data_IF_522792209149
#
_entry.id   IF_522792209149
#
_cell.length_a   1.000
_cell.length_b   1.000
_cell.length_c   1.000
_cell.angle_alpha   90.00
_cell.angle_beta   90.00
_cell.angle_gamma   90.00
#
_symmetry.space_group_name_H-M   'P 1'
#
loop_
_entity.id
_entity.type
_entity.pdbx_description
1 polymer ?
#
# COMPACT_ATOMS: atom_id res chain seq x y z
N UNK A 1 3.57 25.68 -4.20
CA UNK A 1 3.65 24.29 -4.86
C UNK A 1 3.06 23.59 -4.85
N UNK A 2 3.41 22.36 -5.60
CA UNK A 2 1.74 21.17 -6.25
C UNK A 2 1.94 19.93 -4.83
N UNK A 3 0.78 19.69 -4.70
CA UNK A 3 0.57 18.59 -3.62
C UNK A 3 1.67 17.67 -4.07
N UNK A 4 1.96 16.70 -2.86
CA UNK A 4 3.16 15.43 -2.73
C UNK A 4 2.48 14.14 -4.10
N UNK A 5 3.26 13.87 -4.58
CA UNK A 5 2.80 12.54 -5.51
C UNK A 5 2.65 11.49 -4.70
N UNK A 6 1.26 11.14 -4.49
CA UNK A 6 1.20 9.05 -3.80
C UNK A 6 0.84 7.82 -4.99
N UNK A 7 1.71 7.28 -4.43
CA UNK A 7 2.21 5.79 -5.73
C UNK A 7 1.79 4.84 -3.97
N UNK A 8 0.74 3.90 -4.82
CA UNK A 8 0.43 2.62 -4.28
C UNK A 8 1.33 1.66 -4.52
N UNK A 9 1.99 0.69 -3.63
CA UNK A 9 2.45 -0.61 -3.93
C UNK A 9 1.24 -1.54 -2.96
N UNK A 10 0.41 -2.28 -3.84
CA UNK A 10 -0.54 -2.70 -3.72
C UNK A 10 -0.34 -4.51 -4.22
N UNK A 11 -1.20 -5.56 -3.72
CA UNK A 11 -1.48 -6.72 -4.02
C UNK A 11 -1.33 -7.55 -2.83
N UNK A 12 -1.68 -9.11 -3.25
CA UNK A 12 -2.13 -9.84 -2.18
C UNK A 12 -1.19 -10.08 -0.83
N UNK A 13 -1.38 -10.80 -0.18
CA UNK A 13 -0.64 -11.19 0.78
C UNK A 13 0.09 -12.68 0.38
N UNK A 14 1.29 -12.23 0.93
CA UNK A 14 2.90 -12.82 0.41
C UNK A 14 3.48 -11.98 -0.81
N UNK A 15 3.01 -10.74 -1.33
CA UNK A 15 3.85 -10.67 -2.69
C UNK A 15 4.93 -9.45 -2.42
N UNK A 16 5.49 -10.25 -0.88
CA UNK A 16 6.46 -9.53 -0.54
C UNK A 16 6.80 -7.45 -1.00
N UNK A 17 5.69 -7.08 -0.37
CA UNK A 17 5.58 -5.84 -0.44
C UNK A 17 5.94 -5.26 0.49
N UNK A 18 6.09 -5.93 2.14
CA UNK A 18 6.58 -5.61 3.15
C UNK A 18 8.84 -5.39 3.17
N UNK A 19 8.91 -5.93 2.48
CA UNK A 19 10.93 -6.44 2.21
C UNK A 19 10.82 -5.57 0.75
N UNK A 20 9.68 -5.00 -0.18
CA UNK A 20 9.68 -4.50 -1.35
C UNK A 20 10.17 -2.89 -0.64
N UNK A 21 9.26 -2.32 -0.12
CA UNK A 21 9.17 -0.89 0.76
C UNK A 21 10.32 -0.66 1.79
N UNK A 22 10.86 -1.69 2.48
CA UNK A 22 12.14 -1.43 3.26
C UNK A 22 13.03 -0.97 2.35
N UNK A 23 13.72 -2.01 1.49
CA UNK A 23 13.87 -1.90 0.10
C UNK A 23 14.18 -0.11 -0.29
N UNK A 24 12.79 -0.17 -0.47
CA UNK A 24 12.39 1.55 -1.05
C UNK A 24 12.68 2.86 -0.20
N UNK A 25 12.13 2.81 1.23
CA UNK A 25 12.70 3.31 2.56
C UNK A 25 14.53 3.78 1.93
N UNK A 26 15.61 2.88 2.50
CA UNK A 26 16.32 3.08 2.19
C UNK A 26 17.00 3.63 1.23
N UNK A 27 16.44 3.06 -0.35
CA UNK A 27 17.43 3.81 -1.62
C UNK A 27 16.90 4.86 -1.89
N UNK A 28 15.57 5.22 -1.76
CA UNK A 28 15.15 6.51 -1.52
C UNK A 28 14.68 7.84 -0.38
N UNK A 29 15.49 7.35 0.65
CA UNK A 29 15.04 8.07 2.03
C UNK A 29 14.82 9.97 2.41
N UNK A 30 15.42 10.31 1.27
CA UNK A 30 15.43 11.81 1.19
C UNK A 30 14.58 12.41 0.65
N UNK A 31 13.94 11.39 -0.59
CA UNK A 31 13.02 11.72 -1.79
C UNK A 31 11.14 11.00 -1.47
N UNK A 32 11.51 10.44 -0.50
CA UNK A 32 10.17 9.51 -0.42
C UNK A 32 9.91 9.05 1.12
N UNK A 33 8.55 9.70 1.32
CA UNK A 33 8.02 9.02 2.88
C UNK A 33 7.15 7.71 1.78
N UNK A 34 7.53 7.01 2.47
CA UNK A 34 7.41 5.30 2.84
C UNK A 34 5.90 5.06 4.31
N UNK A 35 4.48 5.11 3.78
CA UNK A 35 3.86 5.12 4.49
C UNK A 35 3.51 3.09 5.53
N UNK A 36 3.58 3.21 6.76
CA UNK A 36 3.27 1.95 6.92
C UNK A 36 1.63 1.44 6.57
N UNK A 37 1.98 0.05 7.12
CA UNK A 37 0.87 -0.69 6.49
C UNK A 37 -1.22 -0.29 7.50
N UNK A 38 -1.43 0.66 7.19
CA UNK A 38 -2.86 0.76 8.30
C UNK A 38 -3.65 -0.51 9.23
N UNK A 39 -3.55 -1.98 8.26
CA UNK A 39 -3.92 -2.49 8.72
C UNK A 39 -3.21 -3.33 9.97
N UNK A 40 -1.72 -3.38 9.74
CA UNK A 40 -0.31 -3.87 10.24
C UNK A 40 -0.77 -2.43 11.48
N UNK A 41 -0.66 -2.04 11.47
CA UNK A 41 -1.14 -0.55 12.74
C UNK A 41 -2.86 -0.98 13.77
N UNK A 42 -3.58 -1.18 12.75
CA UNK A 42 -4.87 -1.48 13.14
C UNK A 42 -4.86 -2.16 14.10
N UNK A 43 -4.58 -3.88 13.52
CA UNK A 43 -4.60 -5.22 14.03
C UNK A 43 -3.47 -5.15 15.20
N UNK A 44 -2.43 -4.67 15.24
CA UNK A 44 -1.24 -4.20 16.17
C UNK A 44 -1.31 -3.82 17.17
N UNK A 45 -2.61 -2.84 17.29
CA UNK A 45 -3.34 -1.93 18.31
C UNK A 45 -4.31 -2.79 18.77
N UNK A 46 -4.30 -3.71 18.74
CA UNK A 46 -5.73 -4.79 19.24
C UNK A 46 -6.93 -4.52 18.72
N UNK A 47 -7.36 -4.07 17.60
CA UNK A 47 -8.48 -4.38 16.93
C UNK A 47 -8.47 -5.62 16.53
N UNK A 48 -10.12 -5.89 16.88
CA UNK A 48 -10.74 -7.32 16.66
C UNK A 48 -10.59 -7.78 15.12
N UNK A 49 -9.71 -8.83 15.24
CA UNK A 49 -9.67 -9.80 13.79
C UNK A 49 -11.05 -11.06 13.69
N UNK A 50 -12.74 -10.16 13.49
CA UNK A 50 -13.76 -11.26 13.42
C UNK A 50 -13.94 -11.38 11.98
N UNK A 51 -14.20 -12.74 11.72
CA UNK A 51 -14.43 -13.17 9.92
C UNK A 51 -15.68 -13.07 9.70
N UNK A 52 -16.65 -12.42 10.26
CA UNK A 52 -18.33 -12.29 10.55
C UNK A 52 -18.51 -11.27 9.55
N UNK A 53 -19.20 -10.88 8.57
CA UNK A 53 -19.90 -10.10 7.97
C UNK A 53 -19.63 -8.61 8.72
N UNK A 54 -20.14 -8.23 9.54
CA UNK A 54 -20.06 -6.80 10.57
C UNK A 54 -18.61 -6.62 11.07
N UNK A 55 -17.81 -7.32 11.36
CA UNK A 55 -16.65 -7.59 12.06
C UNK A 55 -15.42 -7.22 10.36
N UNK A 56 -15.59 -7.96 9.46
CA UNK A 56 -15.14 -7.63 8.40
C UNK A 56 -15.07 -5.76 8.02
N UNK A 57 -16.62 -5.58 7.72
CA UNK A 57 -17.13 -4.62 7.66
C UNK A 57 -16.14 -3.27 8.61
N UNK A 58 -16.30 -3.49 9.76
CA UNK A 58 -15.83 -2.50 11.02
C UNK A 58 -14.50 -2.63 10.46
N UNK A 59 -13.64 -3.55 10.22
CA UNK A 59 -12.31 -3.26 9.93
C UNK A 59 -12.03 -2.92 8.71
N UNK A 60 -12.75 -3.21 7.51
CA UNK A 60 -12.08 -2.13 5.94
C UNK A 60 -12.42 -0.75 6.82
N UNK A 61 -13.57 -0.37 7.08
CA UNK A 61 -14.00 1.07 7.30
C UNK A 61 -12.69 1.75 8.48
N UNK A 62 -12.37 0.96 9.01
CA UNK A 62 -11.29 1.45 10.65
C UNK A 62 -10.00 1.63 9.56
N UNK A 63 -9.64 0.57 8.69
CA UNK A 63 -8.33 0.93 7.61
C UNK A 63 -8.48 1.44 6.26
N UNK A 64 -9.61 2.15 6.26
CA UNK A 64 -9.97 3.14 5.14
C UNK A 64 -9.47 4.70 5.67
N UNK A 65 -10.34 4.47 6.88
CA UNK A 65 -9.73 6.04 7.51
C UNK A 65 -8.44 5.91 8.66
N UNK A 66 -8.01 5.20 9.08
CA UNK A 66 -6.04 5.19 8.68
C UNK A 66 -5.58 5.42 7.55
N UNK A 67 -5.76 4.62 7.00
CA UNK A 67 -5.04 5.06 5.54
C UNK A 67 -5.28 6.46 5.11
N UNK A 68 -6.28 6.93 5.47
CA UNK A 68 -6.46 8.64 4.43
C UNK A 68 -5.43 9.30 5.23
N UNK A 69 -5.94 9.38 7.14
CA UNK A 69 -4.85 10.19 7.83
C UNK A 69 -3.41 9.86 7.87
N UNK A 70 -3.46 8.73 7.77
CA UNK A 70 -1.42 8.46 6.78
C UNK A 70 -1.14 9.39 5.96
N UNK A 71 -2.07 9.03 4.79
CA UNK A 71 -2.19 9.93 3.88
C UNK A 71 -1.99 11.12 4.55
N UNK A 72 -2.83 12.00 4.43
CA UNK A 72 -3.15 13.23 4.89
C UNK A 72 -1.64 13.68 5.51
N UNK A 73 -1.97 13.14 6.89
CA UNK A 73 -0.95 13.89 7.76
C UNK A 73 1.00 13.57 7.19
N UNK A 74 0.62 13.12 6.16
CA UNK A 74 2.02 12.72 5.47
C UNK A 74 2.26 14.30 4.44
N UNK A 75 1.31 14.56 3.62
CA UNK A 75 1.58 15.59 2.99
C UNK A 75 1.14 17.25 4.28
N UNK A 76 0.23 17.52 4.91
CA UNK A 76 -0.13 18.40 5.81
C UNK A 76 1.30 19.15 6.32
N UNK A 77 2.34 17.95 6.74
CA UNK A 77 4.41 18.04 7.15
C UNK A 77 4.58 18.10 6.24
N UNK A 78 4.70 17.58 4.86
CA UNK A 78 5.17 17.89 3.53
C UNK A 78 6.52 16.78 4.32
N UNK A 79 6.60 15.94 4.56
CA UNK A 79 7.99 14.84 4.94
C UNK A 79 8.52 14.88 3.41
N UNK A 80 7.71 14.20 2.28
CA UNK A 80 8.47 14.28 1.23
C UNK A 80 7.76 14.74 0.09
N UNK A 81 8.17 14.81 -1.68
CA UNK A 81 7.73 15.31 -2.55
C UNK A 81 6.47 14.24 -3.54
N UNK A 82 7.17 12.75 -2.93
CA UNK A 82 6.69 11.65 -2.68
C UNK A 82 6.65 10.46 -2.09
N UNK A 83 4.80 10.22 -1.79
CA UNK A 83 4.25 9.39 -1.07
C UNK A 83 4.41 7.71 -1.38
N UNK A 84 4.96 6.73 -0.79
CA UNK A 84 4.58 5.24 -0.85
C UNK A 84 3.86 4.50 0.14
N UNK A 85 3.02 4.08 -0.26
CA UNK A 85 1.57 3.70 0.07
C UNK A 85 1.98 2.27 0.51
N UNK A 86 2.41 1.52 1.65
CA UNK A 86 1.66 0.37 1.55
C UNK A 86 0.45 0.00 1.76
N UNK A 87 0.22 -0.43 0.37
CA UNK A 87 -1.97 -0.30 0.26
C UNK A 87 -2.15 1.12 0.31
N UNK A 88 -3.24 1.00 -0.49
CA UNK A 88 -4.35 2.06 -1.23
C UNK A 88 -5.09 1.92 -0.47
N UNK A 89 -6.37 3.52 -0.19
CA UNK A 89 -7.74 2.92 -0.06
C UNK A 89 -8.41 1.87 -0.61
N UNK A 90 -8.73 1.88 -1.56
CA UNK A 90 -9.53 0.64 -2.60
C UNK A 90 -8.63 -0.92 -2.24
N UNK A 91 -7.63 -1.11 -1.77
CA UNK A 91 -7.34 -2.56 -1.31
C UNK A 91 -8.85 -3.21 -0.53
N UNK A 92 -8.92 -2.10 0.65
CA UNK A 92 -9.72 -2.88 1.28
C UNK A 92 -11.35 -3.73 0.98
N UNK A 93 -11.55 -2.93 -0.72
CA UNK A 93 -12.50 -3.65 -0.98
C UNK A 93 -12.11 -5.42 -1.77
N UNK A 94 -11.39 -5.23 -1.53
CA UNK A 94 -10.29 -7.38 -1.82
C UNK A 94 -11.18 -8.29 -0.59
N UNK A 95 -10.73 -7.22 0.57
CA UNK A 95 -11.80 -7.82 1.67
C UNK A 95 -13.20 -7.49 2.20
N UNK A 96 -14.15 -6.95 1.63
CA UNK A 96 -15.28 -6.40 1.72
C UNK A 96 -16.45 -7.77 1.64
N UNK A 97 -17.10 -7.96 2.57
CA UNK A 97 -18.12 -8.95 2.13
C UNK A 97 -19.45 -8.57 1.53
N UNK A 98 -19.78 -7.50 1.14
CA UNK A 98 -20.73 -7.14 0.23
C UNK A 98 -20.43 -6.71 -1.06
N UNK A 99 -21.25 -6.20 -1.41
CA UNK A 99 -21.22 -4.84 -3.01
C UNK A 99 -20.23 -4.11 -3.02
N UNK A 100 -19.96 -3.64 -3.95
CA UNK A 100 -18.64 -2.67 -4.09
C UNK A 100 -19.37 -1.13 -3.32
N UNK A 101 -20.63 -1.26 -4.15
CA UNK A 101 -21.25 0.46 -3.45
C UNK A 101 -21.75 0.45 -2.19
N UNK A 102 -22.02 -0.72 -1.31
CA UNK A 102 -21.99 -0.97 0.15
C UNK A 102 -20.34 -0.04 0.41
N UNK A 103 -19.66 -0.53 0.28
CA UNK A 103 -18.43 -0.12 0.60
C UNK A 103 -18.17 1.42 0.31
N UNK A 104 -18.61 2.26 -0.58
CA UNK A 104 -18.29 3.31 -0.96
C UNK A 104 -19.34 4.32 -0.20
N UNK A 105 -20.36 3.29 0.04
CA UNK A 105 -21.88 4.23 0.80
C UNK A 105 -21.04 4.37 2.13
N UNK A 106 -20.04 3.31 3.20
CA UNK A 106 -19.91 3.00 4.07
C UNK A 106 -18.82 4.10 4.53
N UNK A 107 -18.16 4.31 3.63
CA UNK A 107 -16.59 5.21 3.69
C UNK A 107 -17.20 6.49 3.07
N UNK A 108 -18.27 7.01 2.54
CA UNK A 108 -18.87 8.19 2.14
C UNK A 108 -17.65 8.80 1.23
N UNK A 109 -17.65 7.84 -0.05
CA UNK A 109 -16.82 8.70 -1.04
C UNK A 109 -17.39 7.89 -2.44
N UNK A 110 -16.23 7.59 -3.61
CA UNK A 110 -16.65 6.75 -4.41
C UNK A 110 -15.68 6.43 -4.79
N UNK A 111 -15.53 5.51 -6.25
CA UNK A 111 -14.79 4.73 -6.78
C UNK A 111 -13.88 6.01 -7.95
N UNK A 112 -14.19 6.82 -8.33
CA UNK A 112 -13.68 8.17 -9.29
C UNK A 112 -12.63 8.65 -8.25
N UNK A 113 -13.23 9.17 -6.97
CA UNK A 113 -12.61 9.75 -6.09
C UNK A 113 -11.46 9.33 -5.36
N UNK A 114 -11.58 7.79 -4.97
CA UNK A 114 -10.29 6.91 -4.56
C UNK A 114 -9.39 7.08 -5.29
N UNK A 115 -9.69 6.57 -6.33
CA UNK A 115 -8.67 6.22 -8.26
C UNK A 115 -7.69 7.48 -8.25
N UNK A 116 -8.28 9.08 -8.19
CA UNK A 116 -7.81 10.04 -8.70
C UNK A 116 -6.79 10.51 -7.46
N UNK A 117 -6.55 9.86 -6.27
CA UNK A 117 -6.11 10.36 -5.07
C UNK A 117 -4.46 9.52 -5.46
N UNK A 118 -4.39 8.94 -6.62
CA UNK A 118 -3.39 8.53 -6.73
C UNK A 118 -2.51 8.68 -8.27
N UNK A 119 -1.53 8.83 -7.99
CA UNK A 119 -0.17 9.41 -9.26
C UNK A 119 -0.27 7.96 -10.25
N UNK A 120 -0.19 6.85 -9.47
CA UNK A 120 0.59 5.51 -9.88
C UNK A 120 -0.16 4.78 -9.21
N UNK A 121 -0.24 3.05 -9.26
CA UNK A 121 -0.71 1.85 -8.59
C UNK A 121 0.81 0.76 -9.62
N UNK A 122 1.47 0.67 -8.52
CA UNK A 122 2.16 -0.87 -8.65
C UNK A 122 1.48 -1.78 -8.10
N UNK A 123 1.59 -2.82 -8.67
CA UNK A 123 1.23 -3.94 -8.44
C UNK A 123 1.50 -5.23 -8.27
N UNK A 124 2.13 -5.82 -7.06
CA UNK A 124 2.72 -6.82 -7.19
C UNK A 124 2.15 -8.11 -6.79
N UNK A 125 2.31 -8.97 -7.78
CA UNK A 125 1.36 -10.21 -8.24
C UNK A 125 1.63 -11.21 -6.80
N UNK A 126 1.28 -11.73 -5.98
CA UNK A 126 1.55 -12.82 -5.04
C UNK A 126 1.88 -14.26 -5.93
N UNK A 127 3.19 -15.30 -5.49
CA UNK A 127 3.56 -16.08 -5.80
C UNK A 127 2.26 -17.05 -6.03
N UNK A 128 2.56 -17.70 -6.86
CA UNK A 128 1.40 -19.11 -7.01
C UNK A 128 1.93 -19.85 -5.59
N UNK A 129 0.93 -21.32 -5.73
CA UNK A 129 1.72 -22.01 -4.44
C UNK A 129 2.87 -23.17 -5.18
N UNK A 130 3.10 -23.03 -6.52
CA UNK A 130 4.12 -24.06 -7.12
C UNK A 130 5.64 -22.75 -7.13
N UNK A 131 5.82 -21.40 -6.80
CA UNK A 131 6.35 -20.83 -7.05
C UNK A 131 6.81 -20.08 -5.56
N UNK A 132 6.71 -20.84 -4.43
CA UNK A 132 7.37 -20.76 -2.82
C UNK A 132 6.38 -19.98 -2.48
N UNK A 133 4.78 -19.82 -1.99
CA UNK A 133 3.85 -19.18 -0.95
C UNK A 133 4.67 -20.13 0.63
N UNK A 134 5.70 -19.13 1.00
CA UNK A 134 5.90 -19.60 2.39
C UNK A 134 5.06 -19.42 3.87
N UNK A 135 5.03 -20.39 4.38
CA UNK A 135 3.73 -20.45 5.74
C UNK A 135 4.14 -19.83 7.08
N UNK A 136 5.72 -19.36 6.98
CA UNK A 136 6.18 -19.09 7.83
C UNK A 136 5.57 -17.70 8.81
N UNK A 137 5.05 -17.00 8.18
CA UNK A 137 4.36 -15.79 9.20
C UNK A 137 3.05 -16.03 9.92
N UNK A 138 3.29 -16.03 11.09
CA UNK A 138 2.38 -16.26 11.80
C UNK A 138 0.91 -15.58 11.76
N UNK A 139 0.54 -14.39 11.80
CA UNK A 139 -0.01 -13.37 11.36
C UNK A 139 -0.60 -13.41 9.86
N UNK A 140 -0.37 -14.68 8.98
CA UNK A 140 -0.86 -14.62 7.74
C UNK A 140 -1.88 -15.82 8.26
N UNK A 141 -3.05 -15.44 8.29
CA UNK A 141 -4.59 -16.58 8.35
C UNK A 141 -4.51 -16.98 6.55
N UNK A 142 -4.62 -16.83 5.73
CA UNK A 142 -4.95 -16.78 4.13
C UNK A 142 -4.12 -18.32 3.96
N UNK A 143 -4.74 -19.03 3.35
CA UNK A 143 -4.14 -20.00 2.43
C UNK A 143 -3.71 -19.47 1.11
N UNK A 144 -2.51 -20.08 0.50
CA UNK A 144 -2.28 -19.72 -0.42
C UNK A 144 -3.49 -19.17 -2.10
N UNK A 145 -4.43 -20.34 -1.97
CA UNK A 145 -5.17 -20.41 -2.65
C UNK A 145 -6.37 -19.15 -2.44
N UNK A 146 -6.28 -18.42 -1.16
CA UNK A 146 -7.15 -17.68 -1.00
C UNK A 146 -6.42 -16.32 -1.10
N UNK A 147 -5.12 -16.07 -1.08
CA UNK A 147 -4.24 -15.30 -1.64
C UNK A 147 -4.02 -14.41 -2.81
N UNK A 148 -3.94 -15.91 -3.52
CA UNK A 148 -4.06 -15.60 -5.26
C UNK A 148 -5.11 -15.24 -5.32
N UNK A 149 -6.79 -15.63 -4.79
CA UNK A 149 -8.06 -15.05 -4.90
C UNK A 149 -8.13 -13.50 -4.48
N UNK A 150 -7.66 -12.96 -3.39
CA UNK A 150 -7.22 -12.13 -3.06
C UNK A 150 -6.56 -10.90 -3.47
N UNK A 151 -5.44 -11.78 -4.51
CA UNK A 151 -4.62 -10.49 -5.16
C UNK A 151 -5.24 -10.41 -6.48
N UNK A 152 -5.80 -11.28 -7.21
CA UNK A 152 -6.60 -11.15 -8.28
C UNK A 152 -7.85 -9.95 -8.09
N UNK A 153 -8.38 -9.92 -6.86
CA UNK A 153 -9.05 -8.79 -6.40
C UNK A 153 -8.70 -7.35 -6.63
N UNK A 154 -7.32 -7.60 -6.25
CA UNK A 154 -6.93 -6.25 -5.65
C UNK A 154 -6.79 -5.96 -7.37
N UNK A 155 -6.04 -6.54 -8.35
CA UNK A 155 -5.81 -6.82 -9.51
C UNK A 155 -6.66 -5.84 -10.66
N UNK A 156 -8.06 -6.99 -10.06
CA UNK A 156 -9.23 -6.14 -10.95
C UNK A 156 -9.85 -4.58 -10.52
N UNK A 157 -9.67 -4.54 -9.22
CA UNK A 157 -9.79 -3.26 -8.52
C UNK A 157 -9.26 -2.03 -9.38
N UNK A 158 -8.05 -2.20 -9.31
CA UNK A 158 -6.95 -1.22 -9.29
C UNK A 158 -6.55 -1.43 -11.00
N UNK A 159 -6.97 -2.00 -11.95
CA UNK A 159 -6.90 -2.14 -13.21
C UNK A 159 -7.67 -0.80 -14.09
N UNK A 160 -8.43 -0.49 -13.21
CA UNK A 160 -9.66 0.92 -13.68
C UNK A 160 -8.90 2.38 -13.05
N UNK A 161 -7.83 1.95 -12.80
CA UNK A 161 -6.97 3.34 -12.63
C UNK A 161 -6.05 3.42 -13.77
N UNK A 162 -5.79 4.32 -13.84
CA UNK A 162 -5.27 4.88 -15.28
C UNK A 162 -3.49 4.92 -15.50
N UNK A 163 -3.21 4.63 -14.88
CA UNK A 163 -1.68 4.09 -14.53
C UNK A 163 -1.20 3.37 -13.43
N UNK A 164 -1.71 2.22 -13.89
CA UNK A 164 -1.08 0.86 -13.48
C UNK A 164 -0.36 0.10 -13.98
N UNK A 165 0.73 -0.11 -13.26
CA UNK A 165 2.04 -1.60 -13.36
C UNK A 165 2.20 -2.21 -12.38
N UNK A 166 1.75 -3.64 -13.13
CA UNK A 166 1.78 -5.09 -12.79
C UNK A 166 3.29 -5.84 -12.72
N UNK A 167 3.82 -6.14 -11.66
CA UNK A 167 5.16 -6.43 -11.69
C UNK A 167 4.84 -8.07 -11.14
N UNK A 168 5.10 -8.98 -11.97
CA UNK A 168 4.26 -10.03 -12.32
C UNK A 168 5.32 -10.98 -10.53
N UNK A 169 5.15 -12.06 -10.19
CA UNK A 169 6.36 -12.98 -9.41
C UNK A 169 6.91 -13.37 -10.09
N UNK A 170 8.16 -13.57 -9.85
CA UNK A 170 9.09 -14.28 -10.16
C UNK A 170 10.02 -15.31 -9.30
N UNK A 171 10.66 -15.94 -9.30
CA UNK A 171 11.63 -16.66 -8.65
C UNK A 171 12.75 -16.11 -7.98
N UNK A 172 13.32 -15.43 -8.66
CA UNK A 172 14.34 -13.83 -7.80
C UNK A 172 13.72 -12.90 -7.38
N UNK A 173 13.22 -13.17 -6.17
CA UNK A 173 13.12 -11.62 -5.37
C UNK A 173 13.57 -10.51 -5.41
N UNK A 174 14.72 -10.68 -5.89
CA UNK A 174 15.56 -9.39 -5.93
C UNK A 174 15.66 -8.68 -7.51
N UNK A 175 15.14 -9.39 -8.13
CA UNK A 175 14.68 -8.84 -10.00
C UNK A 175 12.70 -8.38 -9.77
N UNK A 176 12.27 -8.98 -8.70
CA UNK A 176 11.00 -7.98 -8.54
C UNK A 176 11.58 -6.75 -7.71
N UNK A 177 11.92 -6.53 -6.84
CA UNK A 177 12.69 -5.45 -5.99
C UNK A 177 13.33 -4.50 -6.95
N UNK A 178 14.38 -4.70 -7.74
CA UNK A 178 14.96 -3.81 -8.66
C UNK A 178 13.76 -3.41 -9.67
N UNK A 179 13.09 -3.98 -10.18
CA UNK A 179 11.97 -3.43 -11.28
C UNK A 179 11.03 -2.21 -10.26
N UNK A 180 10.47 -2.93 -9.25
CA UNK A 180 10.15 -1.40 -8.45
C UNK A 180 11.04 -0.08 -8.31
N UNK A 181 11.85 -0.56 -7.79
CA UNK A 181 13.04 0.95 -7.74
C UNK A 181 12.90 1.43 -9.25
N UNK A 182 13.31 0.28 -10.42
CA UNK A 182 13.11 0.80 -11.91
C UNK A 182 11.80 2.09 -11.91
N UNK A 183 10.59 1.66 -11.73
CA UNK A 183 9.58 2.32 -12.19
C UNK A 183 9.52 3.53 -10.71
N UNK A 184 9.74 3.45 -9.59
CA UNK A 184 9.69 4.80 -8.64
C UNK A 184 10.49 5.66 -9.05
N UNK A 185 12.26 5.00 -9.32
CA UNK A 185 13.02 6.25 -9.83
C UNK A 185 12.11 7.09 -10.78
N UNK A 186 11.12 6.95 -12.06
CA UNK A 186 11.04 7.21 -12.71
C UNK A 186 9.67 8.54 -12.69
N UNK A 187 8.89 8.11 -11.57
CA UNK A 187 7.98 9.04 -11.08
C UNK A 187 8.31 10.22 -9.84
N UNK A 188 9.97 9.57 -9.11
CA UNK A 188 10.15 10.61 -8.22
C UNK A 188 10.99 11.73 -8.52
N UNK A 189 10.36 12.82 -8.41
CA UNK A 189 11.55 13.54 -9.16
C UNK A 189 13.01 13.86 -8.60
N UNK A 190 13.55 14.09 -9.65
CA UNK A 190 15.59 14.41 -9.49
C UNK A 190 15.50 15.04 -8.27
N UNK A 191 16.00 15.07 -7.11
CA UNK A 191 16.49 16.55 -6.27
C UNK A 191 17.27 17.54 -6.56
N UNK A 192 16.45 18.72 -7.01
CA UNK A 192 17.75 20.00 -6.81
C UNK A 192 17.99 19.70 -5.28
N UNK A 193 19.43 19.89 -4.83
CA UNK A 193 20.15 19.53 -3.57
C UNK A 193 19.39 20.72 -2.72
N UNK A 194 18.28 20.27 -1.91
CA UNK A 194 17.58 20.99 -0.63
C UNK A 194 19.18 21.17 0.36
N UNK A 195 19.37 22.08 0.88
CA UNK A 195 20.45 22.73 1.60
C UNK A 195 19.87 21.84 3.18
N UNK A 196 20.43 20.88 3.71
CA UNK A 196 20.33 20.59 5.14
C UNK A 196 19.86 21.95 6.10
N UNK A 197 18.85 21.70 6.34
CA UNK A 197 18.27 22.57 7.48
C UNK A 197 19.47 21.78 8.85
N UNK A 198 20.03 22.40 9.74
CA UNK A 198 20.62 21.80 10.94
C UNK A 198 19.90 21.44 11.75
N UNK A 199 20.12 20.12 12.23
CA UNK A 199 19.94 19.00 13.62
C UNK A 199 19.49 19.85 14.71
N UNK A 200 18.32 20.13 15.19
CA UNK A 200 18.23 20.73 16.92
C UNK A 200 18.64 19.47 17.15
N UNK A 201 19.31 19.25 18.52
CA UNK A 201 19.93 18.32 19.17
C UNK A 201 18.76 18.72 20.31
N UNK A 202 19.09 17.67 21.10
CA UNK A 202 18.36 17.82 23.04
C UNK A 202 18.77 18.38 23.59
N UNK A 203 17.66 19.24 23.70
CA UNK A 203 17.42 20.45 24.77
C UNK A 203 17.64 19.51 26.50
N UNK A 204 17.59 20.22 27.38
CA UNK A 204 18.58 19.60 28.69
C UNK A 204 18.11 18.85 29.72
#
# INVERSE_FOLDING_TARGET
>A
MAAPKRIVLTGGPGAGKTATLEVVRHHFSAQVHVLPEAAGILYGGGFPRHSTNAGSRAAQRAIFHVQRELERGSEEERIAETIVCDRGTLDGLAYWPGAEDDFFRDVETSIDAELARYAMVVHLRTPSVHDGYNHENPLRIESARQAAAIDARIGRIWSRHPRVVTVESRANFVEKVHQVLDILRREIPTVRARTRHPEIGPDP
#
